data_IF_161868900797
#
_entry.id   IF_161868900797
#
_cell.length_a   1.000
_cell.length_b   1.000
_cell.length_c   1.000
_cell.angle_alpha   90.00
_cell.angle_beta   90.00
_cell.angle_gamma   90.00
#
_symmetry.space_group_name_H-M   'P 1'
#
loop_
_entity.id
_entity.type
_entity.pdbx_description
1 polymer ?
#
# COMPACT_ATOMS: atom_id res chain seq x y z
N UNK A 1 -11.44 -8.44 11.23
CA UNK A 1 -10.45 -9.25 11.80
C UNK A 1 -9.41 -9.22 10.73
N UNK A 2 -8.09 -8.76 10.78
CA UNK A 2 -7.19 -8.87 9.47
C UNK A 2 -6.54 -10.01 9.94
N UNK A 3 -5.83 -11.20 9.32
CA UNK A 3 -5.54 -12.16 9.75
C UNK A 3 -3.96 -11.62 10.00
N UNK A 4 -3.83 -12.76 11.21
CA UNK A 4 -2.74 -12.56 11.36
C UNK A 4 -1.36 -12.84 10.92
N UNK A 5 -1.38 -13.50 9.40
CA UNK A 5 -0.52 -14.62 8.76
C UNK A 5 -1.37 -14.14 7.44
N UNK A 6 -0.17 -14.57 6.30
CA UNK A 6 -0.61 -14.72 5.14
C UNK A 6 0.15 -15.94 4.51
N UNK A 7 -0.14 -16.65 3.20
CA UNK A 7 0.66 -17.25 2.57
C UNK A 7 1.37 -16.64 1.48
N UNK A 8 2.53 -16.79 0.97
CA UNK A 8 3.08 -15.89 -0.03
C UNK A 8 3.22 -17.13 -0.98
N UNK A 9 3.86 -16.73 -2.34
CA UNK A 9 3.53 -17.27 -3.29
C UNK A 9 4.76 -18.47 -3.42
N UNK A 10 5.66 -18.29 -2.67
CA UNK A 10 6.47 -19.53 -2.41
C UNK A 10 6.22 -20.52 -1.56
N UNK A 11 4.44 -20.22 -1.04
CA UNK A 11 4.53 -21.02 0.07
C UNK A 11 5.01 -20.92 1.35
N UNK A 12 5.45 -20.15 2.03
CA UNK A 12 6.10 -19.63 3.26
C UNK A 12 5.11 -18.85 3.91
N UNK A 13 4.49 -19.17 5.46
CA UNK A 13 3.60 -18.21 6.13
C UNK A 13 4.82 -16.85 6.69
N UNK A 14 4.09 -15.75 6.18
CA UNK A 14 3.88 -14.02 6.68
C UNK A 14 3.59 -13.91 7.53
N UNK A 15 4.12 -13.55 8.55
CA UNK A 15 3.77 -12.48 10.20
C UNK A 15 3.37 -10.97 9.32
N UNK A 16 2.38 -10.79 9.39
CA UNK A 16 1.82 -9.12 9.29
C UNK A 16 1.92 -8.22 10.24
N UNK A 17 1.84 -6.77 10.14
CA UNK A 17 2.61 -6.00 11.21
C UNK A 17 1.59 -6.43 12.40
N UNK A 18 0.11 -6.75 12.43
CA UNK A 18 -0.66 -6.55 13.78
C UNK A 18 -0.18 -7.73 14.48
N UNK A 19 0.12 -8.73 13.26
CA UNK A 19 1.14 -9.84 14.51
C UNK A 19 2.36 -9.97 15.22
N UNK A 20 2.90 -8.56 14.59
CA UNK A 20 4.37 -8.15 15.04
C UNK A 20 4.39 -7.32 16.16
N UNK A 21 3.46 -6.32 16.13
CA UNK A 21 2.43 -5.38 17.03
C UNK A 21 2.45 -5.94 17.93
N UNK A 22 1.49 -7.23 18.26
CA UNK A 22 1.28 -7.46 19.46
C UNK A 22 1.82 -8.46 20.40
N UNK A 23 3.13 -8.57 19.73
CA UNK A 23 4.54 -8.72 20.11
C UNK A 23 4.97 -8.15 21.25
N UNK A 24 4.50 -6.74 21.06
CA UNK A 24 4.99 -5.13 22.25
C UNK A 24 6.09 -4.87 21.78
N UNK A 25 6.87 -5.36 20.97
CA UNK A 25 8.59 -5.29 20.73
C UNK A 25 9.23 -5.34 19.64
N UNK A 26 10.09 -4.51 19.44
CA UNK A 26 11.05 -4.78 17.81
C UNK A 26 11.79 -5.93 17.92
N UNK A 27 11.88 -6.41 16.65
CA UNK A 27 12.99 -7.70 16.46
C UNK A 27 14.28 -7.36 16.02
N UNK A 28 14.52 -6.04 15.41
CA UNK A 28 15.21 -5.48 15.04
C UNK A 28 16.10 -6.51 13.69
N UNK A 29 15.17 -7.30 12.94
CA UNK A 29 15.99 -7.95 11.94
C UNK A 29 15.74 -7.52 10.53
N UNK A 30 15.34 -5.94 10.51
CA UNK A 30 14.58 -5.57 9.12
C UNK A 30 13.51 -6.94 8.97
N UNK A 31 12.35 -6.84 9.57
CA UNK A 31 11.11 -7.85 9.11
C UNK A 31 10.47 -7.27 7.93
N UNK A 32 9.93 -7.91 6.74
CA UNK A 32 9.21 -7.10 5.64
C UNK A 32 7.89 -5.43 6.15
N UNK A 33 7.60 -6.60 7.43
CA UNK A 33 6.31 -6.11 8.02
C UNK A 33 6.21 -5.26 9.44
N UNK A 34 7.21 -4.68 9.43
CA UNK A 34 7.97 -4.20 10.64
C UNK A 34 7.17 -2.85 11.24
N UNK A 35 6.14 -2.78 11.85
CA UNK A 35 5.25 -2.06 12.49
C UNK A 35 5.43 -1.05 13.09
N UNK A 36 6.91 -1.00 13.48
CA UNK A 36 7.80 0.25 13.69
C UNK A 36 8.90 0.55 13.49
N UNK A 37 8.23 1.02 11.51
CA UNK A 37 9.09 1.49 10.95
C UNK A 37 10.53 0.93 10.56
N UNK A 38 11.53 0.52 11.76
CA UNK A 38 12.50 0.06 11.32
C UNK A 38 13.34 -0.52 10.26
N UNK A 39 12.48 -1.38 9.13
CA UNK A 39 12.77 -2.04 7.64
C UNK A 39 13.18 -0.78 7.04
N UNK A 40 11.84 0.22 7.15
CA UNK A 40 11.59 1.23 5.91
C UNK A 40 12.63 2.14 6.34
N UNK A 41 12.91 2.25 7.67
CA UNK A 41 14.49 3.28 7.78
C UNK A 41 15.78 2.86 7.26
N UNK A 42 15.88 1.61 7.40
CA UNK A 42 17.28 0.63 7.33
C UNK A 42 17.43 1.00 5.82
N UNK A 43 16.37 0.14 5.17
CA UNK A 43 16.54 -0.35 3.58
C UNK A 43 15.70 1.24 2.98
N UNK A 44 15.19 1.64 3.34
CA UNK A 44 14.40 2.63 2.40
C UNK A 44 12.94 2.30 1.62
N UNK A 45 12.95 3.22 0.93
CA UNK A 45 11.09 2.61 -0.65
C UNK A 45 11.90 2.36 -1.52
N UNK A 46 11.91 1.21 -2.83
CA UNK A 46 12.21 1.41 -4.11
C UNK A 46 10.93 1.71 -5.09
N UNK A 47 11.19 2.08 -5.97
CA UNK A 47 9.88 2.53 -7.26
C UNK A 47 10.57 2.38 -8.05
N UNK A 48 9.46 1.56 -8.64
CA UNK A 48 9.53 0.72 -10.05
C UNK A 48 8.31 1.48 -10.67
N UNK A 49 8.79 1.57 -12.26
CA UNK A 49 7.65 1.78 -13.32
C UNK A 49 6.72 1.00 -13.47
N UNK A 50 5.45 1.30 -13.81
CA UNK A 50 4.30 0.30 -14.35
C UNK A 50 4.85 0.20 -16.03
N UNK A 51 4.97 -0.91 -16.16
CA UNK A 51 5.58 -1.44 -17.78
C UNK A 51 3.69 -2.03 -18.25
N UNK A 52 3.52 -2.31 -19.49
CA UNK A 52 2.36 -2.62 -20.15
C UNK A 52 2.32 -4.13 -19.56
N UNK A 53 3.40 -4.93 -19.18
CA UNK A 53 3.00 -6.52 -19.00
C UNK A 53 2.69 -6.10 -17.31
N UNK A 54 3.01 -5.55 -16.92
CA UNK A 54 2.71 -5.32 -14.81
C UNK A 54 1.24 -4.78 -14.85
N UNK A 55 0.17 -4.28 -15.89
CA UNK A 55 -0.78 -3.18 -15.48
C UNK A 55 -2.14 -3.94 -15.08
N UNK A 56 -1.94 -5.50 -14.97
CA UNK A 56 -3.07 -6.02 -14.60
C UNK A 56 -2.68 -6.26 -12.88
N UNK A 57 -1.60 -6.27 -12.71
CA UNK A 57 -0.85 -6.17 -11.09
C UNK A 57 -1.45 -5.13 -10.54
N UNK A 58 -0.93 -3.83 -11.06
CA UNK A 58 -1.10 -2.60 -10.79
C UNK A 58 -2.69 -2.30 -9.88
N UNK A 59 -3.25 -2.82 -11.84
CA UNK A 59 -4.98 -2.40 -11.30
C UNK A 59 -5.43 -3.60 -10.52
N UNK A 60 -4.96 -4.99 -10.25
CA UNK A 60 -5.16 -5.45 -8.89
C UNK A 60 -5.51 -4.76 -7.71
N UNK A 61 -3.94 -4.14 -7.47
CA UNK A 61 -3.64 -3.13 -6.48
C UNK A 61 -4.82 -2.02 -6.28
N UNK A 62 -4.96 -1.32 -6.71
CA UNK A 62 -5.77 -0.27 -6.92
C UNK A 62 -7.32 -0.52 -6.51
N UNK A 63 -7.68 -1.53 -7.67
CA UNK A 63 -8.95 -2.35 -7.34
C UNK A 63 -9.26 -2.90 -5.98
N UNK A 64 -8.39 -3.53 -5.07
CA UNK A 64 -8.72 -3.91 -4.07
C UNK A 64 -9.41 -2.90 -3.12
N UNK A 65 -8.97 -1.42 -3.13
CA UNK A 65 -9.69 -0.53 -2.46
C UNK A 65 -10.80 -0.18 -2.66
N UNK A 66 -11.26 -1.08 -3.72
CA UNK A 66 -13.35 -0.66 -3.63
C UNK A 66 -14.06 -1.37 -2.71
N UNK A 67 -13.77 -2.78 -1.73
CA UNK A 67 -14.61 -3.15 -0.99
C UNK A 67 -14.25 -2.55 0.13
N UNK A 68 -15.09 -1.46 0.58
CA UNK A 68 -14.73 -1.36 2.40
C UNK A 68 -16.10 -1.86 2.40
N UNK A 69 -16.13 -2.64 3.68
CA UNK A 69 -17.75 -2.61 4.72
C UNK A 69 -17.83 -1.23 5.07
N UNK A 70 -19.11 -0.42 4.16
CA UNK A 70 -19.14 0.86 5.36
C UNK A 70 -19.72 0.55 6.61
N UNK A 71 -18.90 1.49 7.23
CA UNK A 71 -19.29 1.47 8.90
C UNK A 71 -20.83 1.97 8.77
N UNK A 72 -21.30 1.74 9.82
CA UNK A 72 -22.96 2.25 9.93
C UNK A 72 -22.41 3.77 10.49
N UNK A 73 -22.02 4.56 11.13
CA UNK A 73 -21.12 6.08 10.96
C UNK A 73 -21.09 6.30 9.46
N UNK A 74 -20.43 5.84 8.75
CA UNK A 74 -20.44 6.23 7.41
C UNK A 74 -21.55 6.08 6.24
N UNK A 75 -22.50 5.06 6.77
CA UNK A 75 -23.81 5.52 6.38
C UNK A 75 -24.92 6.29 6.80
N UNK A 76 -24.91 6.39 8.09
CA UNK A 76 -25.50 7.82 8.07
C UNK A 76 -24.77 9.63 7.72
N UNK A 77 -23.60 9.40 7.28
CA UNK A 77 -23.31 10.36 7.02
C UNK A 77 -23.46 10.52 5.37
N UNK A 78 -23.02 9.67 4.68
CA UNK A 78 -23.42 9.64 3.46
C UNK A 78 -25.27 9.39 3.07
N UNK A 79 -26.05 9.07 4.02
CA UNK A 79 -27.73 9.73 3.74
C UNK A 79 -27.60 11.27 4.33
N UNK A 80 -26.40 11.75 4.84
CA UNK A 80 -27.46 13.08 5.23
C UNK A 80 -26.27 14.03 4.05
N UNK A 81 -25.41 14.30 3.71
CA UNK A 81 -24.86 14.46 2.96
C UNK A 81 -24.65 14.13 1.75
N UNK A 82 -25.32 13.01 1.08
CA UNK A 82 -25.17 12.61 -0.16
C UNK A 82 -23.53 11.43 -0.29
N UNK A 83 -23.42 10.43 -1.37
CA UNK A 83 -22.53 9.52 -1.14
C UNK A 83 -21.48 10.09 -2.03
N UNK A 84 -20.06 10.71 -2.05
CA UNK A 84 -18.98 11.32 -2.77
C UNK A 84 -17.95 9.64 -2.92
N UNK A 85 -18.94 9.13 -4.17
CA UNK A 85 -17.98 8.22 -5.15
C UNK A 85 -16.78 8.48 -5.53
N UNK A 86 -16.20 8.16 -4.70
CA UNK A 86 -14.31 8.35 -5.02
C UNK A 86 -13.84 7.60 -6.59
N UNK A 87 -14.22 7.99 -7.86
CA UNK A 87 -14.21 7.14 -9.06
C UNK A 87 -13.05 5.95 -8.84
N UNK A 88 -13.90 4.74 -9.61
CA UNK A 88 -12.74 3.98 -9.58
C UNK A 88 -11.72 4.12 -10.24
N UNK A 89 -10.33 4.27 -9.81
CA UNK A 89 -9.06 4.30 -10.63
C UNK A 89 -8.96 3.15 -12.10
N UNK A 90 -8.86 3.30 -12.90
CA UNK A 90 -7.99 2.57 -14.22
C UNK A 90 -7.08 2.99 -14.65
N UNK A 91 -5.63 1.85 -14.30
CA UNK A 91 -4.45 1.74 -15.17
C UNK A 91 -4.77 1.30 -16.51
N UNK A 92 -4.17 2.32 -17.62
CA UNK A 92 -4.12 1.83 -19.04
C UNK A 92 -2.55 1.72 -19.55
N UNK A 93 -2.21 1.55 -20.70
CA UNK A 93 -1.45 1.91 -21.16
C UNK A 93 -1.23 3.45 -21.63
N UNK A 94 -2.27 4.28 -21.84
CA UNK A 94 -1.91 5.46 -21.79
C UNK A 94 -1.55 6.22 -20.52
N UNK A 95 -1.87 5.94 -19.74
CA UNK A 95 -1.81 6.63 -18.06
C UNK A 95 -1.06 5.82 -17.17
N UNK A 96 -0.19 4.68 -17.33
CA UNK A 96 0.69 3.85 -16.66
C UNK A 96 1.85 4.92 -15.96
N UNK A 97 2.19 5.35 -16.59
CA UNK A 97 3.54 6.04 -16.78
C UNK A 97 3.20 7.25 -15.76
N UNK A 98 1.84 7.13 -14.74
CA UNK A 98 1.51 7.91 -13.72
C UNK A 98 1.49 6.82 -12.96
N UNK A 99 1.97 5.81 -12.58
CA UNK A 99 2.06 5.31 -11.26
C UNK A 99 3.43 4.65 -11.01
N UNK A 100 3.90 4.15 -9.97
CA UNK A 100 5.25 3.24 -9.67
C UNK A 100 4.47 2.37 -8.85
N UNK A 101 4.98 1.44 -8.98
CA UNK A 101 4.56 -0.06 -7.64
C UNK A 101 6.06 0.96 -6.64
N UNK A 102 5.56 0.61 -5.59
CA UNK A 102 6.35 0.40 -3.85
C UNK A 102 6.79 -0.42 -4.03
N UNK A 103 8.36 -0.36 -3.09
CA UNK A 103 8.35 -2.20 -3.08
C UNK A 103 9.39 -1.90 -1.78
N UNK A 104 9.20 -2.82 -0.56
CA UNK A 104 10.44 -3.03 0.80
C UNK A 104 10.94 -4.26 0.16
N UNK A 105 12.11 -4.36 0.29
CA UNK A 105 12.90 -5.31 0.06
C UNK A 105 12.81 -6.12 -1.14
N UNK A 106 12.51 -5.43 -2.71
CA UNK A 106 12.11 -5.82 -3.34
C UNK A 106 10.83 -6.67 -3.40
N UNK A 107 10.09 -6.85 -2.35
CA UNK A 107 8.94 -7.17 -2.59
C UNK A 107 7.63 -6.06 -2.66
N UNK A 108 7.16 -5.68 -3.56
CA UNK A 108 5.57 -4.89 -4.32
C UNK A 108 4.95 -5.08 -2.62
N UNK A 109 4.89 -3.65 -2.56
CA UNK A 109 3.74 -3.56 -0.86
C UNK A 109 2.50 -2.77 -1.79
N UNK A 110 2.51 -1.57 -3.01
CA UNK A 110 1.25 -0.81 -3.31
C UNK A 110 1.93 -0.09 -4.28
N UNK A 111 0.35 0.28 -4.94
CA UNK A 111 1.11 1.49 -5.83
C UNK A 111 1.17 2.74 -5.33
N UNK A 112 1.85 3.53 -5.88
CA UNK A 112 1.61 5.15 -5.62
C UNK A 112 1.21 5.86 -7.18
N UNK A 113 0.20 6.62 -7.25
CA UNK A 113 0.10 7.51 -8.44
C UNK A 113 0.81 8.63 -8.02
N UNK A 114 1.48 9.11 -9.00
CA UNK A 114 2.50 9.89 -9.32
C UNK A 114 1.90 11.57 -10.27
N UNK A 115 1.93 12.96 -9.07
CA UNK A 115 1.91 13.81 -10.34
C UNK A 115 3.58 14.34 -10.43
N UNK A 116 3.36 16.20 -10.83
CA UNK A 116 4.10 16.24 -11.63
C UNK A 116 5.70 16.64 -10.53
N UNK A 117 5.41 16.83 -9.13
CA UNK A 117 5.91 16.77 -8.09
C UNK A 117 6.27 15.68 -6.27
N UNK A 118 5.40 15.20 -6.71
CA UNK A 118 4.39 14.09 -5.89
C UNK A 118 4.21 13.17 -6.05
N UNK A 119 3.70 11.95 -5.09
CA UNK A 119 2.62 11.04 -4.87
C UNK A 119 1.12 12.03 -4.45
N UNK A 120 0.43 11.10 -5.28
CA UNK A 120 -0.82 12.16 -5.10
C UNK A 120 -1.89 10.90 -3.98
N UNK A 121 -1.77 9.95 -4.77
CA UNK A 121 -2.47 8.62 -3.68
C UNK A 121 -2.09 7.39 -3.98
N UNK A 122 -2.03 6.96 -2.40
CA UNK A 122 -1.28 5.56 -1.91
C UNK A 122 -2.21 4.25 -1.97
N UNK A 123 -2.01 3.49 -2.89
CA UNK A 123 -2.78 1.92 -2.94
C UNK A 123 -1.91 1.08 -2.14
N UNK A 124 -2.07 0.40 -1.38
CA UNK A 124 -1.89 -0.63 -0.07
C UNK A 124 -2.21 -2.14 -0.69
N UNK A 125 -1.47 -2.75 -0.50
CA UNK A 125 -2.13 -4.21 -0.54
C UNK A 125 -2.52 -4.29 1.03
N UNK A 126 -3.43 -5.45 1.04
CA UNK A 126 -3.92 -5.58 2.49
C UNK A 126 -3.19 -6.04 3.67
N UNK A 127 -2.15 -6.62 3.22
CA UNK A 127 -1.24 -7.12 4.24
C UNK A 127 0.11 -6.11 4.71
N UNK A 128 0.19 -5.18 4.19
CA UNK A 128 1.01 -4.63 3.90
C UNK A 128 0.02 -2.60 4.79
N UNK A 129 -1.08 -2.69 4.97
CA UNK A 129 -1.77 -1.93 6.12
C UNK A 129 -1.56 -1.83 7.15
N UNK A 130 -1.22 -0.82 8.02
CA UNK A 130 -0.92 -0.63 9.47
C UNK A 130 -0.04 -0.81 10.13
N UNK A 131 1.50 -0.43 9.20
CA UNK A 131 2.55 -0.44 9.29
C UNK A 131 3.43 0.99 8.92
N UNK A 132 2.48 2.03 9.25
CA UNK A 132 2.98 3.58 8.95
C UNK A 132 3.49 3.95 7.82
N UNK A 133 2.81 2.90 6.56
CA UNK A 133 3.07 3.63 5.15
C UNK A 133 2.08 4.18 4.91
N UNK A 134 2.04 5.67 5.49
CA UNK A 134 1.15 6.91 4.94
C UNK A 134 1.62 7.41 3.41
N UNK A 135 0.63 7.98 2.67
CA UNK A 135 1.44 8.67 2.24
C UNK A 135 2.44 9.67 2.19
N UNK A 136 2.50 10.61 2.95
CA UNK A 136 3.43 11.19 3.58
C UNK A 136 4.80 10.53 3.60
N UNK A 137 4.63 9.61 4.36
CA UNK A 137 5.82 8.56 4.41
C UNK A 137 6.28 8.22 3.19
N UNK A 138 5.44 7.93 2.34
CA UNK A 138 5.94 7.13 1.16
C UNK A 138 6.64 8.45 0.14
N UNK A 139 6.03 9.70 0.12
CA UNK A 139 6.46 10.92 -0.51
C UNK A 139 7.90 11.51 0.05
N UNK A 140 7.97 11.21 1.27
CA UNK A 140 9.21 11.40 2.02
C UNK A 140 10.51 10.32 1.28
N UNK A 141 10.32 9.41 0.92
CA UNK A 141 10.98 8.71 -0.08
C UNK A 141 11.60 8.62 -1.37
N UNK A 142 10.03 8.93 -1.85
CA UNK A 142 10.19 9.46 -3.28
C UNK A 142 11.13 10.87 -3.61
N UNK A 143 10.46 11.58 -2.66
CA UNK A 143 11.05 12.95 -3.10
C UNK A 143 12.84 13.14 -3.10
N UNK A 144 13.19 11.99 -2.34
CA UNK A 144 14.37 11.65 -2.32
C UNK A 144 15.05 11.07 -3.24
N UNK A 145 14.48 10.41 -3.96
CA UNK A 145 14.90 9.96 -4.80
C UNK A 145 14.97 10.28 -6.32
N UNK A 146 13.83 10.99 -6.71
CA UNK A 146 13.38 12.21 -7.64
C UNK A 146 14.54 13.11 -8.14
#
# INVERSE_FOLDING_TARGET
MSDLTYTNSAGNTVYTSQFLLNRKTCCQTTCLHCPYGYTTKTHGLEFNKVEVESIETAQGIVGSLGSEQKSVSQSLLDSAFGTSKKKKKVITESNMSNFLFVLIKGVVCGVLEIGKLQGLELFLMDHFKNQDLTLDSVNSYYIKQS
#
